data_IF_670613077122
#
_entry.id   IF_670613077122
#
_cell.length_a   1.000
_cell.length_b   1.000
_cell.length_c   1.000
_cell.angle_alpha   90.00
_cell.angle_beta   90.00
_cell.angle_gamma   90.00
#
_symmetry.space_group_name_H-M   'P 1'
#
loop_
_entity.id
_entity.type
_entity.pdbx_description
1 polymer ?
#
# COMPACT_ATOMS: atom_id res chain seq x y z
N UNK A 1 -51.58 11.67 3.03
CA UNK A 1 -51.66 10.29 2.48
C UNK A 1 -50.35 10.00 1.58
N UNK A 2 -49.40 9.39 2.71
CA UNK A 2 -48.73 7.99 1.80
C UNK A 2 -47.58 8.59 1.01
N UNK A 3 -46.23 8.45 1.04
CA UNK A 3 -45.54 7.94 0.71
C UNK A 3 -44.46 7.68 1.98
N UNK A 4 -44.32 6.75 2.47
CA UNK A 4 -43.16 6.09 3.41
C UNK A 4 -43.02 4.63 2.39
N UNK A 5 -42.30 4.98 1.13
CA UNK A 5 -42.22 3.67 0.22
C UNK A 5 -40.87 3.92 -0.66
N UNK A 6 -40.00 3.18 -0.22
CA UNK A 6 -38.70 2.85 -0.81
C UNK A 6 -37.65 2.65 -0.04
N UNK A 7 -37.41 1.39 0.96
CA UNK A 7 -36.27 1.66 1.58
C UNK A 7 -36.06 -0.33 1.02
N UNK A 8 -35.53 0.04 0.07
CA UNK A 8 -34.96 -0.82 -1.29
C UNK A 8 -33.87 -1.77 -0.72
N UNK A 9 -33.95 -2.64 -1.24
CA UNK A 9 -32.98 -4.41 -1.19
C UNK A 9 -31.58 -3.50 -1.62
N UNK A 10 -30.87 -2.98 -0.72
CA UNK A 10 -28.87 -2.98 -1.16
C UNK A 10 -29.15 -4.38 -1.77
N UNK A 11 -27.85 -4.03 -2.66
CA UNK A 11 -28.05 -5.02 -4.17
C UNK A 11 -26.92 -6.40 -3.27
N UNK A 12 -27.24 -7.59 -3.42
CA UNK A 12 -26.45 -8.57 -2.81
C UNK A 12 -24.53 -8.24 -3.24
N UNK A 13 -24.32 -7.38 -3.57
CA UNK A 13 -22.82 -7.31 -4.42
C UNK A 13 -22.28 -6.14 -3.06
N UNK A 14 -23.38 -5.37 -3.09
CA UNK A 14 -22.96 -3.96 -2.02
C UNK A 14 -22.47 -5.06 -0.39
N UNK A 15 -23.48 -5.41 -0.11
CA UNK A 15 -23.56 -6.06 1.11
C UNK A 15 -22.35 -6.78 1.07
N UNK A 16 -22.26 -7.61 -0.07
CA UNK A 16 -20.77 -8.62 0.17
C UNK A 16 -19.35 -7.57 0.27
N UNK A 17 -19.38 -6.31 -0.25
CA UNK A 17 -17.99 -5.66 -0.51
C UNK A 17 -18.21 -4.81 0.83
N UNK A 18 -18.97 -4.73 1.58
CA UNK A 18 -19.25 -4.20 2.83
C UNK A 18 -18.74 -5.16 3.75
N UNK A 19 -19.40 -5.94 3.92
CA UNK A 19 -18.64 -7.10 4.63
C UNK A 19 -17.07 -7.17 4.52
N UNK A 20 -16.32 -7.40 3.37
CA UNK A 20 -15.21 -7.89 2.69
C UNK A 20 -14.62 -6.40 3.64
N UNK A 21 -14.81 -5.32 3.00
CA UNK A 21 -14.05 -3.99 4.11
C UNK A 21 -14.46 -3.76 5.58
N UNK A 22 -15.36 -4.26 6.04
CA UNK A 22 -15.71 -4.55 7.69
C UNK A 22 -14.45 -5.43 8.25
N UNK A 23 -14.27 -6.55 7.26
CA UNK A 23 -13.60 -7.41 7.80
C UNK A 23 -11.87 -7.27 7.73
N UNK A 24 -11.55 -6.42 6.11
CA UNK A 24 -10.12 -5.89 6.14
C UNK A 24 -9.91 -4.72 7.38
N UNK A 25 -11.10 -3.98 7.76
CA UNK A 25 -10.68 -3.09 8.62
C UNK A 25 -10.32 -3.39 9.90
N UNK A 26 -10.77 -4.60 10.64
CA UNK A 26 -10.93 -5.28 11.77
C UNK A 26 -9.09 -6.03 11.55
N UNK A 27 -8.83 -6.59 10.77
CA UNK A 27 -7.74 -7.31 10.34
C UNK A 27 -6.70 -6.49 10.71
N UNK A 28 -7.13 -5.38 10.24
CA UNK A 28 -5.79 -4.21 10.10
C UNK A 28 -5.43 -3.54 12.09
N UNK A 29 -6.72 -3.13 12.38
CA UNK A 29 -6.64 -3.50 13.79
C UNK A 29 -6.54 -3.71 14.99
N UNK A 30 -6.50 -5.68 14.03
CA UNK A 30 -6.08 -6.38 15.15
C UNK A 30 -4.42 -6.54 14.62
N UNK A 31 -4.29 -6.60 13.76
CA UNK A 31 -2.64 -6.80 13.29
C UNK A 31 -1.46 -5.24 13.95
N UNK A 32 -2.81 -4.32 14.14
CA UNK A 32 -2.06 -3.12 14.82
C UNK A 32 -1.72 -3.45 16.53
N UNK A 33 -2.82 -3.61 17.12
CA UNK A 33 -3.20 -3.75 18.66
C UNK A 33 -2.36 -5.19 19.16
N UNK A 34 -2.24 -6.50 18.01
CA UNK A 34 -1.30 -7.28 18.57
C UNK A 34 -0.30 -8.42 18.09
N UNK A 35 -0.10 -7.39 16.50
CA UNK A 35 0.84 -8.03 15.94
C UNK A 35 0.71 -9.01 15.24
N UNK A 36 1.73 -9.88 14.43
CA UNK A 36 1.48 -11.05 13.93
C UNK A 36 0.82 -12.24 14.83
N UNK A 37 1.72 -12.56 15.81
CA UNK A 37 1.28 -13.29 16.83
C UNK A 37 -0.16 -13.47 17.53
N UNK A 38 -0.75 -12.18 17.63
CA UNK A 38 -2.07 -12.04 17.91
C UNK A 38 -3.47 -12.48 16.78
N UNK A 39 -2.22 -12.34 15.32
CA UNK A 39 -3.55 -12.74 14.51
C UNK A 39 -4.07 -13.63 14.11
N UNK A 40 -5.36 -13.82 14.29
CA UNK A 40 -5.70 -14.81 13.89
C UNK A 40 -7.52 -14.75 13.31
N UNK A 41 -8.11 -16.07 12.59
CA UNK A 41 -9.29 -15.57 12.35
C UNK A 41 -10.54 -15.09 13.13
N UNK A 42 -10.45 -16.07 14.50
CA UNK A 42 -11.32 -15.24 15.95
C UNK A 42 -11.48 -14.42 16.26
N UNK A 43 -9.99 -13.78 16.06
CA UNK A 43 -9.82 -12.24 16.63
C UNK A 43 -10.56 -11.09 15.35
N UNK A 44 -9.90 -11.62 14.08
CA UNK A 44 -10.51 -10.41 13.44
C UNK A 44 -12.35 -10.98 13.15
N UNK A 45 -12.99 -12.05 13.24
CA UNK A 45 -14.09 -11.98 13.10
C UNK A 45 -14.96 -11.42 14.21
N UNK A 46 -14.45 -11.51 15.78
CA UNK A 46 -15.22 -10.93 16.63
C UNK A 46 -14.82 -9.14 16.42
N UNK A 47 -13.36 -8.89 16.18
CA UNK A 47 -13.01 -7.60 16.13
C UNK A 47 -14.52 -6.57 14.89
N UNK A 48 -14.72 -7.80 14.16
CA UNK A 48 -15.64 -7.32 12.85
C UNK A 48 -17.14 -7.36 13.01
N UNK A 49 -17.50 -7.67 14.19
CA UNK A 49 -18.83 -8.11 14.58
C UNK A 49 -19.36 -9.29 13.81
N UNK A 50 -18.62 -9.68 12.83
CA UNK A 50 -19.44 -10.91 12.13
C UNK A 50 -19.20 -12.28 12.68
N UNK A 51 -19.87 -13.51 12.24
CA UNK A 51 -19.57 -15.07 12.70
C UNK A 51 -18.66 -15.51 11.62
N UNK A 52 -17.87 -15.99 12.64
CA UNK A 52 -16.80 -16.90 11.46
C UNK A 52 -16.78 -17.45 10.73
N UNK A 53 -18.26 -18.31 10.57
CA UNK A 53 -18.59 -18.93 9.32
C UNK A 53 -19.11 -17.92 8.30
N UNK A 54 -19.16 -16.81 8.69
CA UNK A 54 -19.58 -15.41 7.77
C UNK A 54 -18.25 -15.02 7.22
N UNK A 55 -17.24 -15.36 8.05
CA UNK A 55 -15.74 -14.53 7.60
C UNK A 55 -15.16 -15.82 6.25
N UNK A 56 -15.34 -17.55 7.10
CA UNK A 56 -14.48 -18.77 6.10
C UNK A 56 -15.42 -18.26 4.44
N UNK A 57 -16.38 -17.76 4.42
CA UNK A 57 -17.46 -17.35 3.14
C UNK A 57 -16.56 -16.33 2.26
N UNK A 58 -15.79 -15.40 2.76
CA UNK A 58 -15.06 -14.29 1.87
C UNK A 58 -13.37 -14.75 1.83
N UNK A 59 -12.81 -15.55 3.39
CA UNK A 59 -11.36 -15.57 3.14
C UNK A 59 -11.27 -17.29 4.03
N UNK A 60 -10.89 -17.99 2.95
CA UNK A 60 -10.44 -19.27 3.32
C UNK A 60 -9.70 -19.18 4.66
N UNK A 61 -8.41 -18.84 4.86
CA UNK A 61 -7.60 -18.79 5.52
C UNK A 61 -7.02 -17.26 6.08
N UNK A 62 -6.11 -17.28 7.39
CA UNK A 62 -5.74 -15.72 7.65
C UNK A 62 -5.10 -15.32 6.60
N UNK A 63 -4.58 -16.41 5.88
CA UNK A 63 -3.73 -15.69 4.84
C UNK A 63 -4.12 -15.30 3.42
N UNK A 64 -5.14 -15.44 3.40
CA UNK A 64 -6.07 -14.76 2.43
C UNK A 64 -6.76 -13.50 2.61
N UNK A 65 -6.66 -13.24 4.53
CA UNK A 65 -7.50 -11.90 4.80
C UNK A 65 -5.91 -11.08 5.05
N UNK A 66 -5.02 -11.28 4.89
CA UNK A 66 -3.30 -10.42 5.26
C UNK A 66 -3.33 -10.54 3.34
N UNK A 67 -3.81 -11.08 2.58
CA UNK A 67 -3.24 -10.93 0.86
C UNK A 67 -4.06 -9.90 0.82
N UNK A 68 -5.22 -9.92 0.63
CA UNK A 68 -6.55 -9.02 0.41
C UNK A 68 -6.29 -7.30 1.17
N UNK A 69 -5.78 -7.66 2.40
CA UNK A 69 -5.12 -6.70 3.29
C UNK A 69 -4.08 -6.02 2.49
N UNK A 70 -3.51 -6.42 2.12
CA UNK A 70 -1.95 -6.00 1.37
C UNK A 70 -2.52 -5.23 0.05
N UNK A 71 -3.49 -5.85 -0.75
CA UNK A 71 -3.98 -5.35 -1.71
C UNK A 71 -4.78 -3.98 -1.58
N UNK A 72 -5.57 -4.09 -0.64
CA UNK A 72 -6.43 -2.93 -0.08
C UNK A 72 -5.27 -1.70 0.21
N UNK A 73 -4.52 -2.19 1.22
CA UNK A 73 -3.46 -1.09 1.56
C UNK A 73 -2.34 -0.69 0.43
N UNK A 74 -2.14 -1.31 -0.84
CA UNK A 74 -1.41 -0.73 -1.74
C UNK A 74 -1.94 -0.19 -2.71
N UNK A 75 -3.25 -0.59 -3.26
CA UNK A 75 -4.39 0.31 -3.75
C UNK A 75 -4.77 1.65 -3.43
N UNK A 76 -5.13 1.52 -1.73
CA UNK A 76 -4.92 3.41 -0.96
C UNK A 76 -3.76 4.07 -0.92
N UNK A 77 -2.75 3.05 -0.60
CA UNK A 77 -1.56 4.20 -1.04
C UNK A 77 -0.92 4.67 -2.60
N UNK A 78 -1.56 4.16 -3.35
CA UNK A 78 -1.21 4.13 -4.68
C UNK A 78 -2.47 5.39 -4.67
N UNK A 79 -3.56 5.50 -4.50
CA UNK A 79 -4.29 6.51 -4.85
C UNK A 79 -3.77 7.64 -4.00
N UNK A 80 -3.56 7.64 -2.54
CA UNK A 80 -2.67 9.02 -1.70
C UNK A 80 -1.81 9.40 -2.19
N UNK A 81 -0.88 8.76 -3.26
CA UNK A 81 0.35 8.95 -3.83
C UNK A 81 -0.01 10.06 -5.21
N UNK A 82 -0.74 9.32 -6.00
CA UNK A 82 -1.66 10.02 -6.72
C UNK A 82 -2.26 11.25 -6.69
N UNK A 83 -2.60 11.47 -5.37
CA UNK A 83 -3.63 12.82 -4.78
C UNK A 83 -2.18 13.93 -4.48
N UNK A 84 -1.43 13.37 -4.02
CA UNK A 84 -0.79 13.89 -3.82
C UNK A 84 -0.31 15.03 -4.68
N UNK A 85 0.36 14.01 -5.53
CA UNK A 85 1.16 14.56 -6.85
C UNK A 85 0.26 15.58 -7.43
N UNK A 86 -1.32 15.89 -7.95
CA UNK A 86 -2.12 16.85 -8.22
C UNK A 86 -2.25 17.85 -7.35
N UNK A 87 -2.05 18.20 -6.29
CA UNK A 87 -1.86 18.86 -4.98
C UNK A 87 -1.00 19.34 -5.10
N UNK A 88 0.26 19.12 -4.92
CA UNK A 88 1.45 19.45 -4.53
C UNK A 88 2.50 20.34 -5.86
N UNK A 89 1.90 21.43 -6.49
CA UNK A 89 2.69 22.11 -8.04
C UNK A 89 4.10 22.89 -7.91
N UNK A 90 4.18 23.30 -6.44
CA UNK A 90 4.98 24.12 -6.11
C UNK A 90 6.80 23.10 -4.82
N UNK A 91 6.41 21.69 -5.03
CA UNK A 91 7.43 20.87 -4.74
C UNK A 91 8.32 20.48 -6.36
N UNK A 92 9.50 19.91 -6.34
CA UNK A 92 10.05 19.15 -7.32
C UNK A 92 9.42 18.10 -7.49
N UNK A 93 8.65 16.88 -8.67
CA UNK A 93 8.11 15.95 -8.77
C UNK A 93 8.59 14.82 -7.98
N UNK A 94 10.01 15.31 -8.44
CA UNK A 94 10.51 13.92 -7.80
C UNK A 94 10.49 13.86 -6.21
N UNK A 95 10.78 15.42 -5.41
CA UNK A 95 10.06 14.90 -3.94
C UNK A 95 9.24 14.97 -3.93
N UNK A 96 8.18 15.29 -4.12
CA UNK A 96 6.66 15.00 -4.16
C UNK A 96 6.02 13.70 -4.07
N UNK A 97 6.82 13.10 -4.99
CA UNK A 97 6.63 11.29 -4.65
C UNK A 97 7.26 10.75 -3.84
N UNK A 98 8.43 10.65 -3.44
CA UNK A 98 8.95 10.49 -2.35
C UNK A 98 8.53 10.55 -0.95
N UNK A 99 7.80 11.86 -0.95
CA UNK A 99 7.02 12.55 0.26
C UNK A 99 6.12 11.61 0.31
N UNK A 100 4.95 11.60 -0.72
CA UNK A 100 3.93 10.83 -0.76
C UNK A 100 3.93 9.86 -0.57
N UNK A 101 4.94 8.90 -1.47
CA UNK A 101 5.75 7.43 -0.32
C UNK A 101 5.61 7.27 0.86
N UNK A 102 6.55 8.39 1.69
CA UNK A 102 6.88 7.85 2.72
C UNK A 102 5.54 8.31 3.37
N UNK A 103 5.03 9.59 3.16
CA UNK A 103 3.77 9.76 4.31
C UNK A 103 2.41 8.77 4.17
N UNK A 104 2.60 7.83 2.87
CA UNK A 104 1.64 7.47 2.74
C UNK A 104 1.26 5.83 4.04
N UNK A 105 2.88 5.65 4.33
CA UNK A 105 3.18 4.87 5.22
C UNK A 105 2.83 5.53 7.08
N UNK A 106 2.44 6.70 6.90
CA UNK A 106 2.04 6.91 8.84
C UNK A 106 0.98 6.61 8.97
N UNK A 107 1.07 6.29 10.17
CA UNK A 107 -0.16 5.71 10.91
C UNK A 107 -0.01 4.40 11.14
N UNK A 108 -0.95 3.33 10.40
CA UNK A 108 -0.91 2.03 10.77
C UNK A 108 0.25 1.07 9.97
N UNK A 109 1.44 1.06 11.03
CA UNK A 109 2.78 1.11 10.42
C UNK A 109 2.92 -0.64 10.39
N UNK A 110 2.90 -1.05 11.00
CA UNK A 110 2.48 -2.67 11.88
C UNK A 110 1.71 -3.04 10.79
N UNK A 111 0.29 -2.89 10.92
CA UNK A 111 -0.54 -3.62 9.98
C UNK A 111 0.18 -3.66 8.28
N UNK A 112 0.50 -2.87 8.11
CA UNK A 112 0.80 -2.23 6.50
C UNK A 112 2.42 -3.38 6.40
N UNK A 113 3.29 -3.18 7.24
CA UNK A 113 4.36 -3.83 7.17
C UNK A 113 4.45 -5.41 7.11
N UNK A 114 3.34 -5.79 8.03
CA UNK A 114 3.12 -7.57 7.74
C UNK A 114 2.14 -7.65 6.91
N UNK A 115 1.26 -7.15 6.38
CA UNK A 115 0.38 -7.39 5.21
C UNK A 115 1.32 -7.22 4.01
N UNK A 116 2.23 -6.68 3.95
CA UNK A 116 3.76 -6.49 2.90
C UNK A 116 3.90 -7.36 3.02
N UNK A 117 4.83 -7.61 4.20
CA UNK A 117 5.90 -9.14 4.42
C UNK A 117 4.81 -10.32 3.86
N UNK A 118 4.06 -10.11 3.85
CA UNK A 118 2.81 -11.88 3.50
C UNK A 118 2.59 -11.81 2.22
N UNK A 119 2.17 -10.67 1.45
CA UNK A 119 2.67 -10.37 0.06
C UNK A 119 3.75 -10.81 -0.32
N UNK A 120 4.73 -10.57 0.19
CA UNK A 120 6.15 -10.17 -0.93
C UNK A 120 6.39 -11.59 -0.88
N UNK A 121 6.33 -12.83 0.56
CA UNK A 121 6.53 -14.21 0.73
C UNK A 121 6.15 -14.94 -0.47
N UNK A 122 4.58 -14.24 -0.96
CA UNK A 122 3.99 -15.38 -2.10
C UNK A 122 3.94 -15.06 -3.01
N UNK A 123 4.40 -13.70 -3.35
CA UNK A 123 4.14 -12.82 -4.64
C UNK A 123 5.28 -13.43 -6.11
N UNK A 124 4.36 -13.58 -6.64
CA UNK A 124 5.31 -13.97 -8.56
C UNK A 124 6.17 -13.00 -8.63
N UNK A 125 7.48 -13.41 -8.78
CA UNK A 125 8.42 -12.28 -9.45
C UNK A 125 8.29 -11.83 -10.45
N UNK A 126 7.29 -11.84 -11.38
CA UNK A 126 7.25 -12.16 -12.57
C UNK A 126 5.94 -10.80 -12.71
N UNK A 127 4.91 -11.27 -11.49
CA UNK A 127 4.26 -9.73 -11.44
C UNK A 127 4.62 -8.67 -10.94
N UNK A 128 5.64 -8.50 -10.02
CA UNK A 128 5.68 -7.34 -9.15
C UNK A 128 7.62 -7.08 -9.90
N UNK A 129 7.87 -7.77 -11.09
CA UNK A 129 8.69 -6.94 -11.90
C UNK A 129 7.80 -5.99 -12.81
N UNK A 130 6.58 -6.70 -13.55
CA UNK A 130 5.38 -5.99 -14.63
C UNK A 130 4.99 -4.29 -13.65
N UNK A 131 4.51 -4.44 -12.65
CA UNK A 131 4.47 -3.16 -11.83
C UNK A 131 5.39 -2.21 -11.78
N UNK A 132 6.83 -2.47 -11.93
CA UNK A 132 7.89 -1.51 -12.10
C UNK A 132 7.80 -1.48 -13.03
N UNK A 133 8.31 -2.10 -14.04
CA UNK A 133 8.54 -2.32 -15.44
C UNK A 133 7.84 -0.61 -15.91
N UNK A 134 6.21 -0.63 -15.57
CA UNK A 134 4.97 0.18 -15.85
C UNK A 134 5.64 1.45 -15.12
N UNK A 135 6.29 1.82 -13.69
CA UNK A 135 6.97 2.48 -13.30
C UNK A 135 8.17 3.26 -13.83
N UNK A 136 8.78 2.68 -14.66
CA UNK A 136 10.02 3.16 -15.48
C UNK A 136 9.65 3.54 -16.34
N UNK A 137 8.55 3.26 -17.31
CA UNK A 137 8.09 4.37 -18.56
C UNK A 137 8.27 5.68 -18.51
N UNK A 138 8.84 6.11 -19.32
CA UNK A 138 8.86 7.92 -19.26
C UNK A 138 10.03 8.59 -18.38
N UNK A 139 10.80 7.99 -17.65
CA UNK A 139 11.56 8.71 -16.80
C UNK A 139 12.83 9.30 -17.84
N UNK A 140 12.98 10.72 -17.12
CA UNK A 140 14.19 11.10 -18.11
C UNK A 140 15.32 11.44 -17.06
N UNK A 141 16.71 11.90 -17.66
CA UNK A 141 17.79 12.41 -17.04
C UNK A 141 17.37 14.46 -16.94
N UNK A 142 18.15 14.32 -16.44
CA UNK A 142 18.08 16.47 -16.15
C UNK A 142 18.41 17.03 -17.26
N UNK A 143 18.44 16.81 -18.46
CA UNK A 143 18.61 17.07 -19.91
C UNK A 143 17.33 16.93 -20.45
N UNK A 144 16.51 16.09 -19.47
CA UNK A 144 15.13 15.39 -20.64
C UNK A 144 15.07 14.27 -21.30
N UNK A 145 16.46 13.73 -21.47
CA UNK A 145 16.39 12.28 -22.40
C UNK A 145 15.93 10.97 -21.99
N UNK A 146 15.37 10.65 -22.72
CA UNK A 146 14.84 9.22 -22.05
C UNK A 146 15.92 8.33 -21.62
N UNK A 147 15.78 7.80 -20.09
CA UNK A 147 16.64 6.86 -19.72
C UNK A 147 16.67 5.30 -20.65
N UNK A 148 17.73 5.05 -20.41
CA UNK A 148 17.97 3.48 -20.56
C UNK A 148 16.93 2.83 -19.94
N UNK A 149 16.81 1.43 -20.69
CA UNK A 149 16.15 0.43 -19.66
C UNK A 149 17.16 -0.15 -18.51
N UNK A 150 17.93 -0.03 -18.49
CA UNK A 150 19.75 -0.06 -17.07
C UNK A 150 19.37 0.86 -16.62
N UNK A 151 19.34 2.06 -16.72
CA UNK A 151 19.32 3.15 -15.93
C UNK A 151 18.09 3.15 -15.02
N UNK A 152 16.78 3.07 -15.51
CA UNK A 152 15.72 3.06 -15.42
C UNK A 152 15.13 1.82 -13.97
N UNK A 153 15.93 1.10 -14.71
CA UNK A 153 15.73 -0.59 -13.59
C UNK A 153 16.56 -0.32 -12.29
N UNK A 154 17.91 0.53 -13.03
CA UNK A 154 18.66 0.39 -11.45
C UNK A 154 18.17 1.88 -10.65
N UNK A 155 17.69 2.61 -10.62
CA UNK A 155 17.35 4.09 -10.26
C UNK A 155 15.97 3.60 -9.42
N UNK A 156 15.33 3.12 -10.17
CA UNK A 156 13.93 2.72 -9.61
C UNK A 156 14.28 1.70 -8.70
N UNK A 157 14.78 0.62 -8.56
CA UNK A 157 15.00 -0.40 -7.71
C UNK A 157 15.92 -0.17 -6.94
N UNK A 158 17.15 1.42 -6.50
CA UNK A 158 17.39 1.89 -5.78
C UNK A 158 16.45 2.36 -4.64
N UNK A 159 15.44 3.25 -5.20
CA UNK A 159 14.87 4.21 -4.27
C UNK A 159 13.80 3.12 -3.74
N UNK A 160 13.33 2.53 -4.61
CA UNK A 160 11.99 1.61 -3.90
C UNK A 160 12.13 0.60 -3.22
N UNK A 161 13.74 -0.26 -3.15
CA UNK A 161 14.25 -1.25 -2.41
C UNK A 161 14.68 -0.48 -1.06
N UNK A 162 15.14 0.80 -1.10
CA UNK A 162 15.26 1.37 0.28
C UNK A 162 14.47 1.82 1.16
N UNK A 163 12.94 2.34 0.63
CA UNK A 163 11.85 2.47 0.88
C UNK A 163 11.10 1.27 1.62
N UNK A 164 11.17 0.26 0.67
CA UNK A 164 10.74 -1.12 1.06
C UNK A 164 11.65 -1.49 2.47
N UNK A 165 12.51 -1.55 2.12
CA UNK A 165 13.87 -1.69 3.44
C UNK A 165 13.06 -1.68 4.72
N UNK A 166 13.03 -0.16 4.71
CA UNK A 166 12.58 0.80 5.62
C UNK A 166 11.60 0.49 6.45
N UNK A 167 10.16 0.51 5.41
CA UNK A 167 9.14 -0.45 5.72
C UNK A 167 9.29 -1.83 6.70
N UNK A 168 10.03 -2.46 6.09
CA UNK A 168 10.16 -4.24 6.57
C UNK A 168 10.99 -4.20 7.95
N UNK A 169 11.91 -3.80 7.87
CA UNK A 169 12.83 -3.13 9.00
C UNK A 169 12.20 -2.23 10.25
N UNK A 170 11.20 -1.49 9.56
CA UNK A 170 10.27 -0.79 10.80
C UNK A 170 11.37 0.50 11.55
N UNK A 171 12.26 1.07 10.71
CA UNK A 171 13.07 1.91 11.42
C UNK A 171 12.23 3.35 11.50
N UNK A 172 12.68 3.79 12.70
CA UNK A 172 12.19 5.06 13.49
C UNK A 172 12.53 6.14 12.68
N UNK A 173 13.45 6.31 11.16
CA UNK A 173 13.75 7.44 10.69
C UNK A 173 12.88 7.39 9.08
N UNK A 174 12.03 6.62 9.45
CA UNK A 174 11.05 6.45 7.99
C UNK A 174 9.92 7.46 7.24
N UNK A 175 9.54 8.09 8.66
CA UNK A 175 8.63 9.47 8.43
C UNK A 175 9.52 10.60 8.58
N UNK A 176 11.32 10.54 8.44
CA UNK A 176 12.19 11.98 8.86
C UNK A 176 12.22 12.67 7.53
N UNK A 177 12.45 14.38 7.54
CA UNK A 177 12.88 14.88 6.44
C UNK A 177 14.08 14.11 5.70
N UNK A 178 15.03 14.09 6.82
CA UNK A 178 16.60 13.30 6.25
C UNK A 178 16.35 12.02 5.34
N UNK A 179 15.36 11.29 5.50
CA UNK A 179 15.17 10.19 5.03
C UNK A 179 14.99 10.36 3.29
N UNK A 180 13.67 11.55 3.35
CA UNK A 180 13.26 11.82 2.05
C UNK A 180 14.42 12.80 1.57
N UNK A 181 14.94 13.50 2.10
CA UNK A 181 16.09 14.04 1.40
C UNK A 181 17.41 13.61 0.93
N UNK A 182 17.62 12.26 1.29
CA UNK A 182 18.36 11.60 1.17
C UNK A 182 18.00 10.58 -0.50
N UNK A 183 17.24 10.18 -0.18
CA UNK A 183 16.23 9.57 -1.49
C UNK A 183 15.79 10.41 -2.78
N UNK A 184 15.88 11.99 -2.05
CA UNK A 184 15.92 13.14 -3.38
C UNK A 184 17.25 13.48 -3.78
N UNK A 185 18.33 12.97 -3.01
CA UNK A 185 19.72 13.53 -3.24
C UNK A 185 20.11 12.21 -4.20
N UNK A 186 19.84 10.74 -3.76
CA UNK A 186 20.31 10.01 -4.65
C UNK A 186 19.72 10.25 -6.13
N UNK A 187 18.49 9.98 -6.34
CA UNK A 187 17.40 9.92 -7.71
C UNK A 187 18.58 10.96 -8.27
N UNK A 188 18.73 12.69 -8.12
CA UNK A 188 19.46 13.58 -8.50
C UNK A 188 20.61 13.46 -8.94
N UNK A 189 21.38 12.79 -7.91
CA UNK A 189 22.87 12.63 -8.23
C UNK A 189 22.83 11.36 -9.34
N UNK A 190 21.68 10.63 -9.18
CA UNK A 190 21.75 9.70 -10.46
C UNK A 190 21.65 10.24 -12.00
N UNK A 191 20.70 11.08 -12.16
CA UNK A 191 20.49 11.67 -13.11
C UNK A 191 21.31 13.23 -13.66
N UNK A 192 22.35 13.19 -12.84
CA UNK A 192 22.77 14.42 -13.45
C UNK A 192 23.98 13.95 -13.88
N UNK A 193 24.21 12.36 -14.29
CA UNK A 193 25.63 12.15 -14.91
C UNK A 193 24.86 11.72 -16.10
#
# INVERSE_FOLDING_TARGET
>A
MSTVENMRKIPRQSRARDTVDVVLEAAAQVLEAAGEAGFNTNAVAERAGVSIGALYRYFPDKQAILRALALRETEQHRRRVMAALEVDQGIARDRAMIRAFVQAFAGRSQARRIAMSAMLAQADHAELAAKFSAAEEGLTDAGGRPLTRVQAFVLSRAIHGAMRAAVLEGVDFLQSREFEDELVRLGRAYLSV
#
